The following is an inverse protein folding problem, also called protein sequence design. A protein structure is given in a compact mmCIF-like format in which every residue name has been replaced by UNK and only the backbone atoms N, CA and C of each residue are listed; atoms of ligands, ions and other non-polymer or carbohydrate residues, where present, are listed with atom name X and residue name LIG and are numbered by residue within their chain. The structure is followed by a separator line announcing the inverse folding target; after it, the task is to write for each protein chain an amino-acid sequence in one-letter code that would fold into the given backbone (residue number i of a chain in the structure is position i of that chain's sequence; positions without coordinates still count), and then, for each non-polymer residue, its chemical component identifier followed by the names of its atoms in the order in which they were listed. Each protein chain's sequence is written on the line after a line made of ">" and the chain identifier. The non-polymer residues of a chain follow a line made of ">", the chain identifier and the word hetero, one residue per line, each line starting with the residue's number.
data_IF_494720683247
#
_entry.id   IF_494720683247
#
_cell.length_a   1.000
_cell.length_b   1.000
_cell.length_c   1.000
_cell.angle_alpha   90.00
_cell.angle_beta   90.00
_cell.angle_gamma   90.00
#
_symmetry.space_group_name_H-M   'P 1'
#
loop_
_entity.id
_entity.type
_entity.pdbx_description
1 polymer ?
#
# COMPACT_ATOMS: atom_id res chain seq x y z
N UNK A 1 28.45 30.97 -7.90
CA UNK A 1 28.54 28.81 -7.74
C UNK A 1 27.91 28.29 -6.54
N UNK A 2 28.86 28.59 -5.55
CA UNK A 2 28.39 27.56 -4.36
C UNK A 2 26.99 27.87 -3.85
N UNK A 3 26.78 29.19 -3.53
CA UNK A 3 25.21 29.70 -3.41
C UNK A 3 24.27 28.80 -4.07
N UNK A 4 24.36 28.84 -5.29
CA UNK A 4 23.31 28.46 -6.27
C UNK A 4 23.12 27.14 -6.57
N UNK A 5 24.30 26.75 -5.78
CA UNK A 5 23.90 24.83 -6.00
C UNK A 5 23.32 24.40 -4.67
N UNK A 6 23.37 25.36 -3.63
CA UNK A 6 22.97 25.42 -1.87
C UNK A 6 21.28 25.53 -2.12
N UNK A 7 21.03 26.65 -3.18
CA UNK A 7 19.17 26.94 -3.06
C UNK A 7 18.99 25.91 -4.05
N UNK A 8 19.24 25.46 -4.64
CA UNK A 8 18.88 24.30 -5.83
C UNK A 8 18.47 22.78 -5.00
N UNK A 9 19.65 22.46 -3.78
CA UNK A 9 19.19 21.88 -2.61
C UNK A 9 18.23 22.00 -2.02
N UNK A 10 18.10 23.29 -1.57
CA UNK A 10 16.86 23.50 -0.55
C UNK A 10 16.08 23.49 -1.24
N UNK A 11 15.99 23.56 -2.37
CA UNK A 11 14.52 23.73 -3.35
C UNK A 11 13.64 22.48 -2.90
N UNK A 12 14.87 21.33 -3.84
CA UNK A 12 14.79 20.05 -4.52
C UNK A 12 14.31 19.46 -2.80
N UNK A 13 14.65 19.22 -1.65
CA UNK A 13 14.38 19.42 -0.41
C UNK A 13 12.61 19.92 0.06
N UNK A 14 12.37 20.62 -0.53
CA UNK A 14 11.58 21.46 -0.28
C UNK A 14 10.15 20.75 -0.89
N UNK A 15 10.74 20.65 -2.50
CA UNK A 15 9.81 19.70 -3.15
C UNK A 15 9.56 18.45 -2.79
N UNK A 16 10.19 17.72 -1.96
CA UNK A 16 10.07 16.27 -1.44
C UNK A 16 9.47 16.11 0.02
N UNK A 17 9.47 17.46 0.63
CA UNK A 17 8.59 17.37 2.03
C UNK A 17 6.99 17.75 1.51
N UNK A 18 6.95 18.50 0.62
CA UNK A 18 5.62 18.97 -0.09
C UNK A 18 4.82 17.69 -0.90
N UNK A 19 5.77 16.39 -1.33
CA UNK A 19 5.41 15.30 -2.23
C UNK A 19 5.06 14.28 -0.75
N UNK A 20 5.89 14.30 0.39
CA UNK A 20 5.66 13.79 1.16
C UNK A 20 3.96 13.79 2.08
N UNK A 21 4.08 15.06 2.42
CA UNK A 21 3.12 15.78 2.69
C UNK A 21 1.44 14.76 1.83
N UNK A 22 1.44 15.96 0.72
CA UNK A 22 0.85 15.41 -0.48
C UNK A 22 0.19 13.69 -0.28
N UNK A 23 1.34 12.87 0.05
CA UNK A 23 0.81 11.59 0.06
C UNK A 23 0.37 11.07 1.14
N UNK A 24 1.22 11.57 2.51
CA UNK A 24 0.34 11.74 3.84
C UNK A 24 -1.63 11.85 3.87
N UNK A 25 -1.94 13.07 3.14
CA UNK A 25 -3.02 13.85 3.51
C UNK A 25 -4.33 12.88 2.36
N UNK A 26 -3.44 12.35 1.23
CA UNK A 26 -4.36 11.37 0.47
C UNK A 26 -4.46 9.96 1.23
N UNK A 27 -3.96 9.87 2.24
CA UNK A 27 -3.69 8.67 2.98
C UNK A 27 -4.83 8.76 4.06
N UNK A 28 -4.86 9.66 5.02
CA UNK A 28 -5.51 9.97 6.18
C UNK A 28 -6.97 10.80 5.82
N UNK A 29 -7.25 11.43 4.45
CA UNK A 29 -8.24 12.25 3.82
C UNK A 29 -7.97 13.42 4.92
N UNK A 30 -7.44 13.87 5.34
CA UNK A 30 -7.31 15.15 6.19
C UNK A 30 -6.36 15.76 5.80
N UNK A 31 -6.68 17.49 5.59
CA UNK A 31 -6.20 18.54 4.88
C UNK A 31 -4.72 18.95 6.66
N UNK A 32 -4.00 19.14 5.72
CA UNK A 32 -2.72 19.08 6.73
C UNK A 32 -1.85 20.40 6.35
N UNK A 33 -1.92 21.40 7.06
CA UNK A 33 -0.93 23.08 6.90
C UNK A 33 0.35 22.30 6.23
N UNK A 34 1.02 22.93 5.06
CA UNK A 34 2.76 23.03 4.77
C UNK A 34 3.67 23.78 5.53
N UNK A 35 3.12 24.73 6.16
CA UNK A 35 4.06 25.50 7.22
C UNK A 35 4.12 24.34 8.40
N UNK A 36 3.05 24.21 9.04
CA UNK A 36 3.03 23.11 10.09
C UNK A 36 3.27 21.69 9.83
N UNK A 37 3.47 21.15 9.02
CA UNK A 37 3.66 19.68 8.70
C UNK A 37 4.58 19.27 9.55
N UNK A 38 5.85 19.68 9.22
CA UNK A 38 7.09 19.29 10.29
C UNK A 38 6.82 19.27 11.61
N UNK A 39 5.86 19.49 12.04
CA UNK A 39 5.37 20.49 13.50
C UNK A 39 4.58 18.62 14.09
N UNK A 40 3.42 18.73 13.09
CA UNK A 40 2.34 17.85 12.84
C UNK A 40 3.06 16.45 13.06
N UNK A 41 4.29 16.11 12.29
CA UNK A 41 5.06 15.14 12.33
C UNK A 41 5.59 14.81 13.66
N UNK A 42 5.97 16.16 14.09
CA UNK A 42 6.66 15.52 15.79
C UNK A 42 5.57 15.14 16.68
N UNK A 43 4.35 15.64 16.47
CA UNK A 43 3.83 15.10 17.57
C UNK A 43 3.22 13.53 17.18
N UNK A 44 3.57 13.15 16.13
CA UNK A 44 3.52 11.63 15.81
C UNK A 44 1.84 11.41 15.62
N UNK A 45 0.71 12.58 15.69
CA UNK A 45 -0.34 11.89 15.26
C UNK A 45 -0.66 11.50 14.40
N UNK A 46 -0.11 12.34 13.29
CA UNK A 46 -0.14 12.25 11.79
C UNK A 46 0.41 10.67 11.45
N UNK A 47 1.69 10.39 12.02
CA UNK A 47 2.25 9.04 11.57
C UNK A 47 1.62 7.98 12.41
N UNK A 48 0.64 8.39 13.33
CA UNK A 48 -0.27 7.32 14.08
C UNK A 48 -1.32 6.78 13.35
N UNK A 49 -2.35 7.86 12.99
CA UNK A 49 -2.83 7.59 11.66
C UNK A 49 -2.92 6.68 10.69
N UNK A 50 -1.36 7.30 10.10
CA UNK A 50 -1.02 6.85 8.86
C UNK A 50 -0.70 4.70 9.35
N UNK A 51 -0.30 4.66 10.29
CA UNK A 51 -0.19 3.17 10.72
C UNK A 51 -1.19 2.74 11.04
N UNK A 52 -2.20 3.19 11.40
CA UNK A 52 -3.78 2.59 11.58
C UNK A 52 -4.64 2.30 10.18
N UNK A 53 -3.76 2.98 8.83
CA UNK A 53 -4.29 2.78 7.61
C UNK A 53 -3.93 1.92 6.80
N UNK A 54 -2.20 1.22 7.23
CA UNK A 54 -1.60 0.54 6.57
C UNK A 54 -1.90 -0.67 7.62
N UNK A 55 -1.88 -0.72 8.88
CA UNK A 55 -2.50 -2.20 9.66
C UNK A 55 -3.45 -1.73 10.65
N UNK A 56 -4.46 -1.92 10.33
CA UNK A 56 -6.01 -1.46 11.42
C UNK A 56 -5.63 -2.45 12.59
N UNK A 57 -5.96 -1.84 14.02
CA UNK A 57 -5.75 -2.15 15.29
C UNK A 57 -4.34 -2.30 15.68
N UNK A 58 -3.58 -1.69 14.80
CA UNK A 58 -1.89 -1.78 15.30
C UNK A 58 -2.15 -0.15 16.57
N UNK A 59 -2.96 0.49 16.41
CA UNK A 59 -3.34 2.02 17.33
C UNK A 59 -4.11 1.04 18.39
N UNK A 60 -3.29 1.57 19.30
CA UNK A 60 -4.36 1.61 21.02
C UNK A 60 -5.65 2.86 21.06
N UNK A 61 -4.21 3.69 21.17
CA UNK A 61 -4.89 5.05 21.71
C UNK A 61 -4.03 5.94 20.95
N UNK A 62 -4.59 7.28 20.33
CA UNK A 62 -4.10 8.40 19.31
C UNK A 62 -3.76 9.63 21.00
N UNK A 63 -2.32 9.86 21.14
CA UNK A 63 -2.48 10.99 21.84
C UNK A 63 -2.54 12.31 21.58
N UNK A 64 -3.79 12.92 21.85
CA UNK A 64 -3.79 14.45 20.69
C UNK A 64 -3.38 15.40 22.11
N UNK A 65 -2.26 15.76 22.60
CA UNK A 65 -2.36 17.05 22.85
C UNK A 65 -1.46 18.30 22.16
N UNK A 66 -1.81 19.25 22.17
CA UNK A 66 -1.92 20.22 21.77
C UNK A 66 -0.18 20.79 22.23
N UNK A 67 0.48 20.68 23.31
CA UNK A 67 2.02 21.01 23.43
C UNK A 67 2.85 19.89 23.07
N UNK A 68 3.84 19.70 22.82
CA UNK A 68 4.57 18.58 22.32
C UNK A 68 5.01 18.19 24.08
N UNK A 69 4.77 16.54 24.09
CA UNK A 69 5.18 16.18 25.78
C UNK A 69 5.55 14.71 25.25
N UNK A 70 6.53 14.13 26.31
CA UNK A 70 7.35 12.67 25.75
C UNK A 70 6.36 11.76 25.51
N UNK A 71 4.70 11.61 26.04
CA UNK A 71 3.73 10.57 25.47
C UNK A 71 3.44 10.54 23.98
N UNK A 72 3.75 11.66 23.06
CA UNK A 72 3.63 11.60 21.83
C UNK A 72 4.35 11.02 21.07
N UNK A 73 5.98 10.16 21.60
CA UNK A 73 6.89 9.67 21.66
C UNK A 73 6.23 7.81 20.79
N UNK A 74 4.95 7.49 21.93
CA UNK A 74 4.59 6.76 21.81
C UNK A 74 3.46 6.48 20.69
N UNK A 75 3.06 7.95 19.80
CA UNK A 75 2.04 7.73 18.56
C UNK A 75 3.31 7.60 17.45
N UNK A 76 4.56 7.99 17.62
CA UNK A 76 5.63 7.43 16.63
C UNK A 76 5.80 6.00 16.91
N UNK A 77 6.11 5.37 18.29
CA UNK A 77 6.04 4.07 18.21
C UNK A 77 5.10 3.06 17.33
N UNK A 78 4.34 3.23 17.73
CA UNK A 78 3.18 2.42 16.57
C UNK A 78 3.45 2.80 15.12
N UNK A 79 4.00 3.85 14.80
CA UNK A 79 4.48 3.22 13.15
C UNK A 79 5.46 2.47 13.34
N UNK A 80 6.56 2.69 14.11
CA UNK A 80 7.66 1.74 14.31
C UNK A 80 7.20 0.04 14.44
N UNK A 81 6.09 -0.21 15.19
CA UNK A 81 5.79 -1.32 15.39
C UNK A 81 5.34 -1.90 14.28
N UNK A 82 4.16 -1.26 13.25
CA UNK A 82 3.36 -1.19 11.51
C UNK A 82 4.73 -1.88 10.61
N UNK A 83 6.31 -0.75 10.82
CA UNK A 83 6.96 -1.08 9.77
C UNK A 83 7.75 -2.29 10.29
N UNK A 84 8.01 -2.74 11.55
CA UNK A 84 8.10 -4.15 11.91
C UNK A 84 7.73 -5.07 10.96
N UNK A 85 6.16 -4.80 11.27
CA UNK A 85 5.38 -6.25 11.22
C UNK A 85 5.27 -6.46 9.70
N UNK A 86 5.12 -5.46 8.84
CA UNK A 86 5.27 -5.17 7.12
C UNK A 86 7.09 -5.65 7.09
N UNK A 87 7.51 -6.00 7.32
CA UNK A 87 9.56 -6.26 7.38
C UNK A 87 9.96 -5.35 6.44
N UNK A 88 9.63 -4.19 6.75
CA UNK A 88 10.36 -3.19 6.41
C UNK A 88 11.80 -2.98 6.49
N UNK A 89 12.74 -2.35 5.27
CA UNK A 89 14.01 -2.58 5.74
C UNK A 89 14.64 -1.54 6.66
N UNK A 90 15.37 -1.94 7.98
CA UNK A 90 15.33 -1.09 8.90
C UNK A 90 16.77 0.11 8.81
N UNK A 91 17.44 0.01 7.77
CA UNK A 91 18.23 1.04 7.05
C UNK A 91 17.39 2.08 6.58
N UNK A 92 16.18 2.14 5.82
CA UNK A 92 15.06 2.95 5.74
C UNK A 92 14.53 3.57 7.29
N UNK A 93 14.37 2.83 8.12
CA UNK A 93 13.71 3.32 9.76
C UNK A 93 14.59 4.79 9.83
N UNK A 94 13.87 5.43 10.32
CA UNK A 94 14.57 6.93 11.53
C UNK A 94 14.10 6.34 12.94
N UNK A 95 15.08 7.29 13.17
CA UNK A 95 15.25 6.81 14.76
C UNK A 95 13.79 7.84 15.29
N UNK A 96 13.80 7.53 16.91
CA UNK A 96 12.69 8.61 18.01
C UNK A 96 13.38 10.37 17.97
N UNK A 97 14.50 10.11 18.29
CA UNK A 97 15.60 11.26 18.06
C UNK A 97 15.66 12.20 16.80
N UNK A 98 15.62 11.43 15.54
CA UNK A 98 15.60 12.43 14.69
C UNK A 98 14.36 13.16 14.21
N UNK A 99 12.84 12.24 15.02
CA UNK A 99 12.44 13.59 14.87
C UNK A 99 11.97 13.84 16.07
N UNK A 100 11.52 13.27 17.36
CA UNK A 100 11.71 14.50 18.37
C UNK A 100 12.74 15.84 18.53
N UNK A 101 13.62 15.47 18.51
CA UNK A 101 14.26 16.62 18.70
C UNK A 101 15.17 17.46 17.51
N UNK A 102 14.50 17.00 16.07
CA UNK A 102 14.85 17.31 14.88
C UNK A 102 16.07 17.26 14.42
N UNK A 103 16.81 16.10 15.17
CA UNK A 103 18.06 15.68 14.70
C UNK A 103 18.29 15.30 13.06
N UNK A 104 17.62 14.92 12.23
CA UNK A 104 17.49 14.82 11.22
C UNK A 104 15.95 14.34 10.64
N UNK A 105 15.42 15.44 10.36
CA UNK A 105 14.36 15.37 9.44
C UNK A 105 14.29 14.99 8.03
N UNK A 106 15.59 15.15 6.83
CA UNK A 106 15.52 14.49 5.83
C UNK A 106 15.19 12.89 5.89
N UNK A 107 16.21 12.16 6.89
CA UNK A 107 15.90 10.99 7.05
C UNK A 107 14.50 10.02 7.24
N UNK A 108 13.44 10.86 8.18
CA UNK A 108 12.30 11.03 8.29
C UNK A 108 11.28 11.33 6.91
N UNK A 109 11.91 12.15 5.99
CA UNK A 109 11.12 12.78 5.16
C UNK A 109 11.45 11.14 3.98
N UNK A 110 12.81 10.95 3.63
CA UNK A 110 12.97 9.35 3.10
C UNK A 110 12.00 8.48 3.13
N UNK A 111 12.34 7.90 4.67
CA UNK A 111 11.79 6.96 5.62
C UNK A 111 9.87 7.05 4.84
N UNK A 112 9.33 8.31 4.81
CA UNK A 112 7.76 8.20 3.96
C UNK A 112 7.99 7.79 2.82
N UNK A 113 8.97 8.07 1.81
CA UNK A 113 9.19 8.02 0.67
C UNK A 113 9.28 6.53 0.36
N UNK A 114 9.83 5.87 1.31
CA UNK A 114 10.20 4.47 0.75
C UNK A 114 8.78 3.83 1.22
N UNK A 115 8.12 4.22 2.31
CA UNK A 115 6.63 3.45 2.82
C UNK A 115 6.01 3.93 1.84
N UNK A 116 5.85 4.66 0.97
CA UNK A 116 5.14 4.92 0.07
C UNK A 116 5.23 4.16 -1.11
N UNK A 117 6.03 3.65 -1.54
CA UNK A 117 6.65 3.29 -2.44
C UNK A 117 6.54 1.78 -2.09
N UNK A 118 6.68 1.30 -1.37
CA UNK A 118 6.58 -0.04 -0.54
C UNK A 118 5.03 -0.28 -0.68
N UNK A 119 4.22 0.68 -0.20
CA UNK A 119 2.37 0.59 -0.83
C UNK A 119 2.04 0.25 -1.75
N UNK A 120 2.65 1.19 -2.75
CA UNK A 120 2.15 1.08 -4.02
C UNK A 120 3.11 0.15 -4.85
N UNK A 121 3.79 -0.74 -4.45
CA UNK A 121 4.41 -2.07 -5.06
C UNK A 121 3.49 -2.97 -4.64
N UNK A 122 2.96 -3.01 -3.12
CA UNK A 122 2.14 -4.52 -2.97
C UNK A 122 0.55 -4.45 -3.27
N UNK A 123 -0.02 -2.80 -3.40
CA UNK A 123 -1.10 -2.68 -4.24
C UNK A 123 -1.38 -3.09 -5.96
N UNK A 124 -0.23 -3.02 -6.69
CA UNK A 124 0.23 -3.68 -7.80
C UNK A 124 0.18 -5.23 -7.90
N UNK A 125 0.71 -5.73 -6.19
CA UNK A 125 1.02 -6.93 -6.55
C UNK A 125 -0.24 -7.95 -6.29
N UNK A 126 -1.17 -7.21 -5.71
CA UNK A 126 -2.68 -7.56 -5.26
C UNK A 126 -3.28 -7.48 -6.80
N UNK A 127 -3.21 -6.53 -6.92
CA UNK A 127 -4.08 -6.37 -8.46
C UNK A 127 -3.28 -7.62 -10.04
N UNK A 128 -2.33 -7.93 -10.03
CA UNK A 128 -1.37 -8.79 -10.82
C UNK A 128 -1.86 -10.55 -10.23
N UNK A 129 -2.16 -10.39 -8.78
CA UNK A 129 -2.79 -11.63 -8.14
C UNK A 129 -4.31 -12.03 -8.55
N UNK A 130 -4.96 -10.82 -8.40
CA UNK A 130 -6.24 -10.91 -9.20
C UNK A 130 -6.46 -11.21 -10.59
N UNK A 131 -6.12 -10.24 -11.04
CA UNK A 131 -5.81 -10.83 -12.79
C UNK A 131 -5.41 -12.23 -12.94
N UNK A 132 -3.94 -12.17 -12.64
CA UNK A 132 -3.96 -13.89 -12.81
C UNK A 132 -5.35 -14.87 -12.04
N UNK A 133 -6.10 -14.85 -11.06
CA UNK A 133 -6.93 -15.64 -10.28
C UNK A 133 -8.31 -14.99 -11.60
N UNK A 134 -8.53 -14.52 -12.39
CA UNK A 134 -9.59 -13.67 -13.03
C UNK A 134 -9.63 -15.12 -14.55
N UNK A 135 -7.95 -14.94 -14.89
CA UNK A 135 -7.63 -15.64 -16.06
C UNK A 135 -7.59 -16.96 -15.96
N UNK A 136 -7.48 -17.27 -14.99
CA UNK A 136 -7.44 -19.09 -14.49
C UNK A 136 -8.74 -19.19 -14.42
N UNK A 137 -9.87 -18.57 -13.35
CA UNK A 137 -11.18 -18.60 -13.73
C UNK A 137 -11.90 -19.02 -14.84
N UNK A 138 -11.22 -17.85 -16.10
CA UNK A 138 -11.88 -18.06 -17.48
C UNK A 138 -11.13 -19.07 -18.45
N UNK A 139 -9.86 -19.63 -18.33
CA UNK A 139 -9.48 -20.53 -18.55
C UNK A 139 -10.46 -22.18 -18.21
N UNK A 140 -10.71 -22.51 -16.67
CA UNK A 140 -11.34 -23.48 -16.51
C UNK A 140 -12.65 -23.35 -17.13
N UNK A 141 -13.49 -21.99 -17.16
CA UNK A 141 -14.99 -22.09 -17.55
C UNK A 141 -15.04 -22.42 -18.91
N UNK A 142 -13.80 -21.56 -19.72
CA UNK A 142 -13.75 -22.37 -21.12
C UNK A 142 -13.91 -23.89 -22.05
N UNK A 143 -12.68 -24.71 -20.63
CA UNK A 143 -12.37 -26.02 -20.79
C UNK A 143 -13.24 -27.12 -19.96
N UNK A 144 -14.11 -26.58 -19.09
CA UNK A 144 -15.58 -26.64 -18.97
C UNK A 144 -16.67 -27.09 -19.98
N UNK A 145 -16.73 -25.40 -20.71
CA UNK A 145 -17.76 -25.33 -21.73
C UNK A 145 -17.41 -26.44 -22.58
N UNK A 146 -16.18 -26.73 -23.60
CA UNK A 146 -15.76 -27.27 -24.53
C UNK A 146 -16.04 -29.06 -23.85
N UNK A 147 -15.68 -29.51 -22.79
CA UNK A 147 -15.87 -31.17 -22.16
C UNK A 147 -17.52 -31.06 -21.99
N UNK A 148 -18.27 -30.80 -21.68
CA UNK A 148 -19.94 -30.64 -22.15
C UNK A 148 -20.25 -30.75 -22.97
N UNK A 149 -19.42 -29.70 -24.33
CA UNK A 149 -20.02 -29.59 -25.46
C UNK A 149 -19.65 -31.50 -26.14
N UNK A 150 -18.25 -31.68 -25.26
CA UNK A 150 -17.78 -32.96 -26.67
C UNK A 150 -18.81 -34.12 -25.79
N UNK A 151 -19.12 -34.25 -24.57
CA UNK A 151 -20.19 -35.05 -23.76
C UNK A 151 -21.64 -34.80 -24.31
N UNK A 152 -22.25 -33.99 -24.78
CA UNK A 152 -23.48 -34.05 -25.38
C UNK A 152 -22.93 -34.16 -27.01
N UNK A 153 -22.37 -34.17 -27.87
CA UNK A 153 -21.69 -34.67 -29.07
C UNK A 153 -21.95 -36.22 -29.14
N UNK A 154 -21.11 -36.96 -28.14
CA UNK A 154 -21.01 -38.25 -28.23
C UNK A 154 -22.58 -39.11 -27.59
N UNK A 155 -22.88 -38.39 -26.53
CA UNK A 155 -24.70 -38.85 -26.33
C UNK A 155 -25.64 -38.46 -27.68
N UNK A 156 -25.52 -37.55 -28.29
CA UNK A 156 -26.45 -37.59 -29.63
C UNK A 156 -25.82 -38.50 -30.39
N UNK A 157 -24.33 -38.84 -30.97
CA UNK A 157 -24.00 -39.86 -31.68
C UNK A 157 -23.93 -41.36 -31.21
N UNK A 158 -24.08 -41.53 -30.04
CA UNK A 158 -24.85 -43.12 -29.72
C UNK A 158 -26.17 -43.06 -29.78
N UNK A 159 -26.86 -41.92 -29.54
CA UNK A 159 -27.88 -42.11 -29.53
C UNK A 159 -28.90 -42.32 -31.32
N UNK A 160 -28.17 -42.26 -31.93
CA UNK A 160 -28.26 -42.31 -33.62
C UNK A 160 -28.23 -43.75 -34.04
N UNK A 161 -27.29 -43.63 -33.32
CA UNK A 161 -26.32 -45.23 -33.69
C UNK A 161 -27.63 -46.38 -33.05
N UNK A 162 -28.16 -46.35 -32.11
CA UNK A 162 -29.01 -47.37 -31.49
C UNK A 162 -30.54 -47.33 -31.48
N UNK A 163 -31.00 -46.38 -31.74
CA UNK A 163 -32.93 -45.76 -32.66
C UNK A 163 -32.79 -45.78 -33.97
N UNK A 164 -31.96 -45.74 -34.93
CA UNK A 164 -32.46 -46.62 -36.36
C UNK A 164 -31.73 -47.35 -36.57
N UNK A 165 -32.33 -48.64 -37.06
CA UNK A 165 -32.02 -49.81 -37.29
C UNK A 165 -32.70 -49.86 -38.84
N UNK A 166 -31.73 -49.33 -39.94
CA UNK A 166 -31.68 -49.25 -41.43
C UNK A 166 -32.87 -50.07 -41.57
N UNK A 167 -34.31 -49.57 -41.78
CA UNK A 167 -34.99 -50.55 -42.73
C UNK A 167 -34.55 -50.56 -44.12
N UNK A 168 -33.75 -51.39 -44.39
CA UNK A 168 -33.49 -51.86 -45.89
C UNK A 168 -34.60 -53.17 -46.15
N UNK A 169 -35.46 -52.90 -47.28
CA UNK A 169 -36.39 -53.95 -47.71
C UNK A 169 -37.80 -53.67 -47.31
#
# INVERSE_FOLDING_TARGET
>A
MDIERKNIQAYEYLCHVEEARDWIERCIEEQIDSKTFEEQLRRGIVLAKLAQIIQPGSVKKIFDAEKLQYRHSDNINYLFNVMRNIKFPENFIFELTDLYDKKNIPKVIYCLHALRYIRKSNSILKNKKKNKKKKKKKIINIEYSYIIYIHISIIQSLFRSYWFPSSSC
#
